data_IF_234927226227
#
_entry.id   IF_234927226227
#
_cell.length_a   1.000
_cell.length_b   1.000
_cell.length_c   1.000
_cell.angle_alpha   90.00
_cell.angle_beta   90.00
_cell.angle_gamma   90.00
#
_symmetry.space_group_name_H-M   'P 1'
#
loop_
_entity.id
_entity.type
_entity.pdbx_description
1 polymer ?
#
# COMPACT_ATOMS: atom_id res chain seq x y z
N UNK A 1 -20.07 7.68 2.08
CA UNK A 1 -20.16 7.17 0.61
C UNK A 1 -21.52 7.58 -0.01
N UNK A 2 -21.45 8.02 -1.13
CA UNK A 2 -22.62 8.10 -1.19
C UNK A 2 -23.68 6.98 -2.02
N UNK A 3 -25.04 6.79 -2.02
CA UNK A 3 -25.55 5.07 -2.14
C UNK A 3 -26.79 5.98 -3.18
N UNK A 4 -26.52 5.78 -4.50
CA UNK A 4 -27.24 6.00 -5.41
C UNK A 4 -28.86 4.00 -4.95
N UNK A 5 -30.04 4.67 -4.72
CA UNK A 5 -31.15 3.96 -4.58
C UNK A 5 -32.41 4.20 -5.21
N UNK A 6 -31.55 4.38 -6.78
CA UNK A 6 -33.01 4.54 -7.72
C UNK A 6 -33.50 3.70 -8.63
N UNK A 7 -33.34 2.64 -8.18
CA UNK A 7 -33.48 0.75 -8.84
C UNK A 7 -33.38 0.01 -7.09
N UNK A 8 -33.53 0.36 -6.16
CA UNK A 8 -33.97 -0.08 -4.71
C UNK A 8 -35.24 -0.88 -5.06
N UNK A 9 -35.07 -1.98 -4.83
CA UNK A 9 -36.41 -2.87 -4.85
C UNK A 9 -36.22 -3.44 -3.42
N UNK A 10 -38.13 -3.08 -3.08
CA UNK A 10 -38.42 -3.47 -2.04
C UNK A 10 -39.18 -4.84 -1.98
N UNK A 11 -40.08 -5.23 -1.19
CA UNK A 11 -40.93 -6.58 -0.84
C UNK A 11 -39.72 -7.78 -1.56
N UNK A 12 -38.59 -7.96 -1.47
CA UNK A 12 -37.72 -9.22 -1.44
C UNK A 12 -37.92 -9.98 -0.63
N UNK A 13 -38.25 -11.58 -0.68
CA UNK A 13 -37.98 -12.56 0.61
C UNK A 13 -37.26 -12.29 1.47
N UNK A 14 -37.42 -12.50 2.58
CA UNK A 14 -36.75 -12.96 3.53
C UNK A 14 -35.85 -14.22 4.06
N UNK A 15 -34.46 -14.34 3.83
CA UNK A 15 -34.20 -15.46 3.89
C UNK A 15 -33.40 -15.64 4.88
N UNK A 16 -33.80 -16.61 5.84
CA UNK A 16 -33.40 -16.89 6.94
C UNK A 16 -33.63 -15.81 8.40
N UNK A 17 -33.27 -16.07 9.53
CA UNK A 17 -33.87 -15.10 10.73
C UNK A 17 -32.26 -14.15 11.26
N UNK A 18 -32.70 -13.37 11.62
CA UNK A 18 -31.39 -12.37 12.47
C UNK A 18 -31.22 -12.61 13.96
N UNK A 19 -30.06 -12.74 14.23
CA UNK A 19 -29.05 -11.87 13.74
C UNK A 19 -28.36 -12.63 12.56
N UNK A 20 -28.02 -12.03 11.29
CA UNK A 20 -27.42 -12.01 9.93
C UNK A 20 -25.46 -12.14 10.36
N UNK A 21 -24.69 -13.12 10.17
CA UNK A 21 -23.45 -13.20 10.45
C UNK A 21 -22.26 -12.77 9.25
N UNK A 22 -22.84 -12.65 8.03
CA UNK A 22 -21.82 -12.66 7.42
C UNK A 22 -22.54 -11.28 6.62
N UNK A 23 -21.42 -10.67 5.58
CA UNK A 23 -21.33 -9.70 4.53
C UNK A 23 -20.89 -10.79 3.17
N UNK A 24 -21.32 -10.74 2.38
CA UNK A 24 -21.02 -11.63 1.42
C UNK A 24 -20.40 -10.44 0.02
N UNK A 25 -19.32 -11.25 -0.47
CA UNK A 25 -18.50 -10.17 -1.29
C UNK A 25 -18.51 -11.10 -2.39
N UNK A 26 -18.73 -10.39 -4.12
CA UNK A 26 -18.82 -11.03 -5.06
C UNK A 26 -18.56 -9.72 -6.08
N UNK A 27 -18.66 -10.72 -7.44
CA UNK A 27 -18.23 -10.77 -8.81
C UNK A 27 -19.55 -10.86 -9.80
N UNK A 28 -19.63 -9.89 -10.81
CA UNK A 28 -21.22 -9.93 -11.44
C UNK A 28 -21.00 -11.37 -12.47
N UNK A 29 -19.23 -11.54 -12.47
CA UNK A 29 -19.65 -12.82 -13.10
C UNK A 29 -19.30 -12.06 -15.23
N UNK A 30 -20.22 -10.92 -15.49
CA UNK A 30 -20.47 -10.21 -16.36
C UNK A 30 -19.52 -9.26 -16.85
N UNK A 31 -18.28 -9.50 -18.12
CA UNK A 31 -17.37 -8.60 -18.46
C UNK A 31 -17.93 -7.69 -19.35
N UNK A 32 -19.51 -7.25 -19.43
CA UNK A 32 -19.96 -6.69 -20.52
C UNK A 32 -21.10 -5.76 -19.87
N UNK A 33 -21.26 -5.68 -18.51
CA UNK A 33 -22.38 -5.41 -17.75
C UNK A 33 -21.74 -4.24 -16.86
N UNK A 34 -22.80 -3.04 -17.05
CA UNK A 34 -22.37 -1.68 -16.02
C UNK A 34 -23.04 -1.73 -14.52
N UNK A 35 -22.73 -1.23 -13.69
CA UNK A 35 -23.65 -1.20 -12.41
C UNK A 35 -24.58 -0.62 -12.85
N UNK A 36 -25.72 -0.35 -13.48
CA UNK A 36 -27.14 0.21 -13.98
C UNK A 36 -27.47 -1.31 -14.81
N UNK A 37 -26.77 -1.75 -15.42
CA UNK A 37 -27.35 -2.56 -16.04
C UNK A 37 -27.83 -4.07 -15.11
N UNK A 38 -26.36 -4.04 -14.32
CA UNK A 38 -27.30 -5.46 -13.42
C UNK A 38 -28.24 -4.82 -12.12
N UNK A 39 -28.28 -3.27 -11.59
CA UNK A 39 -29.37 -2.85 -11.06
C UNK A 39 -30.72 -3.32 -11.73
N UNK A 40 -30.60 -2.73 -13.25
CA UNK A 40 -31.64 -3.33 -13.93
C UNK A 40 -32.22 -4.04 -14.30
N UNK A 41 -31.24 -5.14 -14.60
CA UNK A 41 -31.63 -6.46 -14.51
C UNK A 41 -32.13 -7.26 -12.68
N UNK A 42 -31.63 -7.06 -12.20
CA UNK A 42 -31.69 -7.45 -10.34
C UNK A 42 -33.40 -6.83 -10.30
N UNK A 43 -33.56 -5.64 -10.64
CA UNK A 43 -35.22 -4.79 -10.34
C UNK A 43 -36.16 -5.62 -11.52
N UNK A 44 -36.00 -5.97 -12.42
CA UNK A 44 -36.65 -6.89 -13.44
C UNK A 44 -37.09 -8.54 -13.14
N UNK A 45 -35.95 -9.11 -12.54
CA UNK A 45 -35.83 -10.31 -12.49
C UNK A 45 -36.72 -11.28 -11.63
N UNK A 46 -37.45 -12.36 -11.55
CA UNK A 46 -37.55 -13.34 -10.65
C UNK A 46 -36.44 -13.32 -9.73
N UNK A 47 -37.22 -12.82 -8.28
CA UNK A 47 -36.42 -13.07 -7.03
C UNK A 47 -36.11 -14.48 -6.76
N UNK A 48 -36.75 -15.27 -7.11
CA UNK A 48 -36.24 -17.12 -6.81
C UNK A 48 -35.02 -17.18 -7.85
N UNK A 49 -34.36 -16.29 -9.00
CA UNK A 49 -33.78 -16.64 -9.66
C UNK A 49 -32.36 -15.95 -8.94
N UNK A 50 -32.54 -15.45 -7.68
CA UNK A 50 -30.92 -14.71 -6.90
C UNK A 50 -31.46 -13.54 -6.65
N UNK A 51 -30.96 -12.92 -5.56
CA UNK A 51 -30.81 -11.49 -4.82
C UNK A 51 -29.71 -11.20 -4.33
N UNK A 52 -28.98 -9.61 -4.60
CA UNK A 52 -28.22 -9.05 -3.56
C UNK A 52 -28.48 -7.85 -3.23
N UNK A 53 -27.92 -7.65 -2.54
CA UNK A 53 -28.23 -5.68 -1.81
C UNK A 53 -27.58 -4.66 -1.94
N UNK A 54 -26.18 -4.86 -3.11
CA UNK A 54 -25.44 -4.04 -3.72
C UNK A 54 -24.36 -3.96 -5.08
N UNK A 55 -24.44 -3.20 -6.01
CA UNK A 55 -23.82 -3.45 -6.81
C UNK A 55 -22.89 -1.88 -6.95
N UNK A 56 -21.33 -2.49 -7.07
CA UNK A 56 -20.54 -1.32 -7.55
C UNK A 56 -20.05 -1.65 -8.61
N UNK A 57 -19.68 -0.02 -9.50
CA UNK A 57 -19.19 -0.08 -10.63
C UNK A 57 -19.09 1.48 -11.36
N UNK A 58 -18.71 1.44 -12.02
CA UNK A 58 -18.61 2.94 -12.77
C UNK A 58 -18.68 3.92 -12.26
N UNK A 59 -17.95 3.88 -10.73
CA UNK A 59 -17.58 4.94 -9.93
C UNK A 59 -18.68 5.21 -8.99
N UNK A 60 -19.58 4.23 -8.81
CA UNK A 60 -20.66 4.40 -8.10
C UNK A 60 -20.71 3.51 -7.56
N UNK A 61 -22.26 3.45 -6.07
CA UNK A 61 -22.51 2.49 -5.79
C UNK A 61 -23.80 2.65 -5.61
N UNK A 62 -24.80 1.33 -5.75
CA UNK A 62 -26.19 0.82 -6.16
C UNK A 62 -26.49 0.12 -4.95
N UNK A 63 -27.63 0.30 -4.30
CA UNK A 63 -28.26 -0.23 -3.45
C UNK A 63 -29.59 -0.80 -4.32
N UNK A 64 -29.68 -2.16 -4.48
CA UNK A 64 -30.72 -2.31 -4.98
C UNK A 64 -31.77 -3.08 -4.55
N UNK A 65 -31.43 -4.23 -3.26
CA UNK A 65 -32.27 -4.58 -2.33
C UNK A 65 -31.85 -3.79 -0.87
N UNK A 66 -32.88 -4.71 -0.18
CA UNK A 66 -32.70 -4.49 1.32
C UNK A 66 -31.21 -5.20 1.88
N UNK A 67 -30.60 -4.57 3.07
CA UNK A 67 -30.12 -5.37 3.64
C UNK A 67 -30.63 -5.64 5.17
N UNK A 68 -30.20 -6.54 6.17
CA UNK A 68 -30.48 -7.27 7.12
C UNK A 68 -31.96 -8.21 6.72
N UNK A 69 -31.90 -8.87 5.72
CA UNK A 69 -32.79 -9.69 4.89
C UNK A 69 -32.45 -10.82 4.57
N UNK A 70 -31.33 -11.19 4.69
CA UNK A 70 -30.83 -11.96 3.54
C UNK A 70 -30.47 -11.97 2.51
N UNK A 71 -29.78 -13.27 1.92
CA UNK A 71 -29.98 -13.14 0.13
C UNK A 71 -29.98 -14.35 -0.53
N UNK A 72 -30.12 -14.76 -1.89
CA UNK A 72 -29.79 -15.57 -2.34
C UNK A 72 -28.67 -15.30 -3.25
N UNK A 73 -27.30 -15.85 -3.12
CA UNK A 73 -26.42 -15.01 -3.36
C UNK A 73 -25.23 -15.98 -3.99
N UNK A 74 -25.38 -16.84 -3.02
CA UNK A 74 -24.26 -18.11 -2.37
C UNK A 74 -24.61 -19.29 -2.92
N UNK A 75 -25.58 -19.27 -3.71
CA UNK A 75 -26.19 -20.81 -3.69
C UNK A 75 -26.32 -21.81 -2.88
N UNK A 76 -26.13 -21.70 -1.45
CA UNK A 76 -26.09 -22.54 -0.17
C UNK A 76 -26.83 -22.27 0.78
N UNK A 77 -26.62 -23.34 1.54
CA UNK A 77 -27.04 -22.69 3.26
C UNK A 77 -27.21 -21.40 3.88
N UNK A 78 -25.71 -21.13 3.68
CA UNK A 78 -24.90 -19.62 3.87
C UNK A 78 -25.94 -18.56 3.77
N UNK A 79 -26.49 -18.53 2.27
CA UNK A 79 -27.98 -17.54 2.21
C UNK A 79 -28.44 -17.02 3.44
N UNK A 80 -28.96 -17.53 4.17
CA UNK A 80 -29.44 -17.51 5.54
C UNK A 80 -28.63 -16.64 6.34
N UNK A 81 -27.26 -16.68 6.60
CA UNK A 81 -26.41 -15.63 6.94
C UNK A 81 -26.04 -14.31 6.81
N UNK A 82 -26.74 -13.80 5.42
CA UNK A 82 -26.30 -13.06 4.24
C UNK A 82 -26.92 -11.66 5.50
N UNK A 83 -26.00 -10.36 6.35
CA UNK A 83 -26.68 -9.24 6.23
C UNK A 83 -26.95 -8.60 5.22
N UNK A 84 -25.77 -8.61 4.08
CA UNK A 84 -25.72 -7.51 3.16
C UNK A 84 -24.70 -8.85 1.95
N UNK A 85 -25.44 -8.55 0.33
CA UNK A 85 -24.70 -9.43 -0.70
C UNK A 85 -24.11 -8.27 -1.61
N UNK A 86 -22.97 -7.98 -2.05
CA UNK A 86 -22.03 -7.24 -2.89
C UNK A 86 -21.95 -7.65 -4.15
N UNK A 87 -22.57 -6.77 -5.28
CA UNK A 87 -21.65 -7.03 -6.21
C UNK A 87 -20.78 -6.24 -7.01
N UNK A 88 -19.52 -6.47 -7.65
CA UNK A 88 -18.37 -5.83 -8.36
C UNK A 88 -18.94 -5.92 -9.32
N UNK A 89 -18.85 -5.11 -10.78
CA UNK A 89 -19.21 -5.47 -11.73
C UNK A 89 -17.38 -5.98 -12.24
N UNK A 90 -17.49 -6.71 -13.62
CA UNK A 90 -15.98 -7.03 -14.38
C UNK A 90 -15.68 -6.18 -15.86
N UNK A 91 -16.74 -5.51 -15.73
CA UNK A 91 -16.52 -4.41 -17.25
C UNK A 91 -15.70 -2.96 -17.09
N UNK A 92 -14.62 -3.64 -16.94
CA UNK A 92 -13.57 -1.85 -16.45
C UNK A 92 -12.51 -2.46 -17.83
N UNK A 93 -12.64 -1.02 -18.60
CA UNK A 93 -11.65 -1.14 -19.85
C UNK A 93 -10.34 -0.90 -19.34
N UNK A 94 -10.16 -0.31 -17.74
CA UNK A 94 -8.30 0.06 -17.32
C UNK A 94 -8.43 -0.52 -16.31
N UNK A 95 -7.20 -0.63 -15.85
CA UNK A 95 -6.90 -0.82 -14.58
C UNK A 95 -7.63 0.23 -13.47
N UNK A 96 -7.10 1.13 -13.62
CA UNK A 96 -7.58 2.63 -13.20
C UNK A 96 -9.26 3.00 -12.61
N UNK A 97 -9.71 2.39 -13.97
CA UNK A 97 -11.62 2.39 -13.83
C UNK A 97 -11.42 1.30 -12.59
N UNK A 98 -11.09 0.01 -12.61
CA UNK A 98 -11.20 -1.28 -11.82
C UNK A 98 -10.81 -1.15 -10.46
N UNK A 99 -9.86 -0.04 -10.15
CA UNK A 99 -9.41 0.05 -9.02
C UNK A 99 -10.02 1.07 -8.26
N UNK A 100 -10.72 1.95 -8.99
CA UNK A 100 -11.50 2.87 -8.38
C UNK A 100 -12.58 2.55 -7.89
N UNK A 101 -13.53 1.13 -8.46
CA UNK A 101 -14.79 0.88 -7.98
C UNK A 101 -14.56 -0.30 -6.79
N UNK A 102 -13.18 -0.89 -7.09
CA UNK A 102 -12.82 -1.97 -6.37
C UNK A 102 -12.57 -1.05 -4.61
N UNK A 103 -11.97 0.00 -4.86
CA UNK A 103 -11.93 1.05 -3.53
C UNK A 103 -13.23 1.25 -3.10
N UNK A 104 -14.27 1.82 -3.66
CA UNK A 104 -15.36 1.33 -3.10
C UNK A 104 -16.64 0.70 -2.57
N UNK A 105 -16.10 -0.96 -3.47
CA UNK A 105 -16.38 -1.90 -2.82
C UNK A 105 -15.92 -2.42 -1.65
N UNK A 106 -14.92 -2.17 -1.17
CA UNK A 106 -14.18 -2.71 -0.34
C UNK A 106 -14.25 -1.50 1.31
N UNK A 107 -14.68 -0.29 1.12
CA UNK A 107 -15.00 0.63 1.42
C UNK A 107 -16.68 0.25 1.94
N UNK A 108 -17.17 -0.05 1.12
CA UNK A 108 -19.07 -0.71 1.45
C UNK A 108 -19.08 -2.04 1.99
N UNK A 109 -18.21 -2.78 1.99
CA UNK A 109 -17.73 -4.03 2.46
C UNK A 109 -17.71 -3.97 4.32
N UNK A 110 -17.10 -3.09 4.70
CA UNK A 110 -16.65 -2.73 6.29
C UNK A 110 -17.55 -1.82 6.53
N UNK A 111 -18.50 -1.10 5.82
CA UNK A 111 -19.17 -0.16 6.14
C UNK A 111 -20.75 -0.97 6.88
N UNK A 112 -20.85 -1.86 5.15
CA UNK A 112 -21.98 -2.87 5.90
C UNK A 112 -21.84 -3.88 7.02
N UNK A 113 -20.40 -4.30 7.19
CA UNK A 113 -19.83 -5.29 8.84
C UNK A 113 -20.22 -4.37 9.60
N UNK A 114 -19.75 -3.30 9.67
CA UNK A 114 -20.00 -1.96 10.97
C UNK A 114 -21.14 -1.64 11.38
N UNK A 115 -22.21 -1.78 10.15
CA UNK A 115 -23.64 -1.44 10.35
C UNK A 115 -24.27 -2.96 11.38
N UNK A 116 -23.94 -3.85 10.85
CA UNK A 116 -24.06 -5.28 11.26
C UNK A 116 -23.43 -5.84 12.62
N UNK A 117 -22.52 -4.98 12.75
CA UNK A 117 -21.70 -5.35 14.31
C UNK A 117 -20.55 -6.80 13.71
N UNK A 118 -20.30 -7.23 12.50
CA UNK A 118 -19.45 -7.80 12.52
C UNK A 118 -17.84 -7.50 12.47
N UNK A 119 -17.01 -8.52 12.48
CA UNK A 119 -15.74 -8.38 12.29
C UNK A 119 -15.76 -8.19 10.57
N UNK A 120 -14.54 -7.09 10.53
CA UNK A 120 -13.96 -7.09 9.01
C UNK A 120 -13.23 -7.93 8.62
N UNK A 121 -13.06 -9.27 8.71
CA UNK A 121 -12.24 -10.42 8.88
C UNK A 121 -12.82 -10.67 7.68
N UNK A 122 -11.79 -11.08 6.21
CA UNK A 122 -12.26 -12.09 5.38
C UNK A 122 -11.95 -13.13 5.32
N UNK A 123 -12.69 -14.15 5.24
CA UNK A 123 -12.72 -15.55 5.22
C UNK A 123 -12.12 -16.70 5.94
N UNK A 124 -12.12 -16.36 7.22
CA UNK A 124 -11.41 -16.87 8.14
C UNK A 124 -12.53 -18.23 8.72
N UNK A 125 -12.20 -19.13 9.58
CA UNK A 125 -13.09 -20.12 10.16
C UNK A 125 -14.34 -19.67 10.74
N UNK A 126 -13.95 -18.50 11.27
CA UNK A 126 -15.22 -17.73 12.08
C UNK A 126 -16.79 -17.42 11.37
N UNK A 127 -17.45 -17.73 11.89
CA UNK A 127 -18.58 -18.20 10.97
C UNK A 127 -19.19 -16.53 10.68
N UNK A 128 -18.65 -15.53 11.27
CA UNK A 128 -19.00 -14.25 11.39
C UNK A 128 -18.23 -13.33 10.18
N UNK A 129 -18.32 -12.59 9.89
CA UNK A 129 -17.59 -11.61 8.86
C UNK A 129 -18.01 -11.78 7.52
N UNK A 130 -16.72 -11.14 6.76
CA UNK A 130 -17.00 -10.79 4.89
C UNK A 130 -16.16 -12.31 4.85
N UNK A 131 -17.31 -12.67 3.85
CA UNK A 131 -16.95 -14.27 3.39
C UNK A 131 -17.12 -13.83 1.32
N UNK A 132 -16.17 -14.04 0.84
CA UNK A 132 -16.40 -14.09 -0.75
C UNK A 132 -16.98 -15.56 -0.45
N UNK A 133 -17.24 -15.77 -2.13
CA UNK A 133 -18.70 -16.39 -2.46
C UNK A 133 -17.94 -17.64 -2.88
N UNK A 134 -16.11 -17.64 -3.51
CA UNK A 134 -15.58 -19.16 -3.32
C UNK A 134 -15.30 -19.88 -1.64
N UNK A 135 -14.94 -18.52 -1.04
CA UNK A 135 -14.57 -19.28 0.36
C UNK A 135 -16.53 -19.79 0.72
N UNK A 136 -17.60 -18.97 0.69
CA UNK A 136 -18.70 -20.29 0.72
C UNK A 136 -18.90 -21.05 0.18
N UNK A 137 -18.74 -21.34 -0.99
CA UNK A 137 -18.84 -22.28 -2.11
C UNK A 137 -18.12 -23.50 -1.38
N UNK A 138 -16.68 -23.56 -0.70
CA UNK A 138 -16.34 -24.14 -0.22
C UNK A 138 -16.43 -24.37 0.88
N UNK A 139 -17.01 -23.74 1.97
CA UNK A 139 -16.91 -24.15 3.59
C UNK A 139 -18.61 -24.59 3.90
N UNK A 140 -19.99 -23.80 2.92
CA UNK A 140 -21.38 -24.02 3.51
C UNK A 140 -21.66 -25.65 2.86
N UNK A 141 -22.71 -26.44 3.51
CA UNK A 141 -23.41 -27.54 3.26
C UNK A 141 -23.86 -27.07 2.12
N UNK A 142 -24.52 -28.12 1.24
CA UNK A 142 -25.06 -27.72 0.20
C UNK A 142 -24.64 -26.74 -1.19
N UNK A 143 -22.95 -27.38 -1.38
CA UNK A 143 -22.51 -26.29 -2.64
C UNK A 143 -23.07 -26.46 -3.77
N UNK A 144 -23.45 -25.38 -4.32
CA UNK A 144 -23.43 -24.65 -6.02
C UNK A 144 -22.40 -23.68 -6.42
N UNK A 145 -21.02 -23.81 -7.14
CA UNK A 145 -20.75 -22.84 -8.07
C UNK A 145 -19.78 -23.04 -8.70
N UNK A 146 -20.07 -21.85 -9.70
CA UNK A 146 -18.88 -22.03 -11.12
C UNK A 146 -18.10 -20.62 -10.84
N UNK A 147 -18.13 -19.59 -9.69
CA UNK A 147 -17.92 -18.40 -9.67
C UNK A 147 -16.11 -18.12 -9.11
N UNK A 148 -15.63 -17.76 -9.86
CA UNK A 148 -14.01 -17.21 -9.42
C UNK A 148 -14.20 -15.65 -8.52
N UNK A 149 -14.15 -16.03 -7.14
CA UNK A 149 -13.87 -14.35 -6.89
C UNK A 149 -12.51 -13.48 -6.87
N UNK A 150 -13.15 -12.44 -7.25
CA UNK A 150 -11.34 -12.09 -7.92
C UNK A 150 -10.66 -11.62 -7.22
N UNK A 151 -10.71 -11.32 -5.30
CA UNK A 151 -8.97 -11.02 -4.59
C UNK A 151 -8.85 -11.55 -3.40
N UNK A 152 -7.90 -11.69 -3.39
CA UNK A 152 -6.62 -12.01 -1.73
C UNK A 152 -7.04 -10.60 -1.05
N UNK A 153 -7.42 -9.18 -1.63
CA UNK A 153 -7.44 -7.90 -0.87
C UNK A 153 -8.21 -7.50 -0.24
N UNK A 154 -9.49 -7.81 0.34
CA UNK A 154 -10.31 -8.04 1.21
C UNK A 154 -9.43 -8.08 2.50
N UNK A 155 -8.61 -9.06 3.09
CA UNK A 155 -7.91 -9.17 4.33
C UNK A 155 -6.90 -8.29 4.19
N UNK A 156 -6.36 -7.48 3.46
CA UNK A 156 -5.31 -6.54 3.63
C UNK A 156 -5.64 -5.64 4.75
N UNK A 157 -5.17 -6.27 6.07
CA UNK A 157 -5.57 -5.71 7.20
C UNK A 157 -4.84 -4.22 7.18
N UNK A 158 -5.27 -3.11 7.51
CA UNK A 158 -4.60 -1.76 7.48
C UNK A 158 -3.49 -1.69 8.39
N UNK A 159 -2.30 -1.24 7.71
CA UNK A 159 -1.32 -1.02 8.23
C UNK A 159 -0.09 -1.84 7.52
N UNK A 160 0.71 -2.25 7.89
CA UNK A 160 2.09 -3.03 7.29
C UNK A 160 2.00 -4.30 6.59
N UNK A 161 1.77 -4.48 5.60
CA UNK A 161 1.71 -5.77 5.36
C UNK A 161 2.88 -6.53 4.89
N UNK A 162 2.98 -8.25 4.55
CA UNK A 162 4.41 -8.36 3.90
C UNK A 162 4.02 -10.09 3.13
N UNK A 163 4.80 -9.80 1.90
CA UNK A 163 4.53 -11.20 1.20
C UNK A 163 5.88 -12.10 1.18
N UNK A 164 6.22 -12.93 -0.03
CA UNK A 164 7.65 -13.17 -0.16
C UNK A 164 8.11 -12.05 -1.13
N UNK A 165 7.54 -11.03 -1.88
CA UNK A 165 7.96 -9.93 -2.85
C UNK A 165 8.55 -9.01 -1.96
N UNK A 166 7.97 -8.56 -0.47
CA UNK A 166 8.72 -7.50 0.66
C UNK A 166 7.09 -7.22 0.91
N UNK A 167 7.71 -5.89 1.67
CA UNK A 167 6.97 -4.85 2.68
C UNK A 167 5.70 -4.12 2.00
N UNK A 168 4.40 -3.91 2.10
CA UNK A 168 3.53 -2.52 1.52
C UNK A 168 2.97 -1.80 2.87
N UNK A 169 2.25 -0.87 2.59
CA UNK A 169 1.52 -0.20 3.82
C UNK A 169 0.07 -0.40 2.84
N UNK A 170 -0.72 -0.28 3.80
CA UNK A 170 -2.31 -0.09 3.33
C UNK A 170 -3.17 0.92 4.31
N UNK A 171 -3.66 1.72 4.20
CA UNK A 171 -4.54 3.04 4.53
C UNK A 171 -5.35 2.51 4.93
N UNK A 172 -6.13 3.30 5.74
CA UNK A 172 -7.14 2.45 5.91
C UNK A 172 -8.76 2.83 5.05
N UNK A 173 -8.18 3.51 4.07
CA UNK A 173 -9.38 3.17 2.79
C UNK A 173 -8.87 2.29 2.27
N UNK A 174 -8.03 1.52 1.99
CA UNK A 174 -7.45 0.60 1.17
C UNK A 174 -6.65 0.98 0.56
N UNK A 175 -5.54 1.99 0.19
CA UNK A 175 -4.53 1.93 -0.80
C UNK A 175 -4.01 1.92 -0.58
N UNK A 176 -2.62 2.16 -1.12
CA UNK A 176 -1.30 2.41 -1.24
C UNK A 176 -0.49 3.24 -1.76
N UNK A 177 0.91 3.25 -1.06
CA UNK A 177 1.50 4.40 -1.90
C UNK A 177 2.18 3.22 -2.74
N UNK A 178 2.42 3.93 -3.82
CA UNK A 178 3.22 3.62 -5.21
C UNK A 178 4.04 5.20 -5.93
N UNK A 179 5.71 4.94 -6.17
CA UNK A 179 6.50 5.75 -6.91
C UNK A 179 6.27 7.27 -5.87
N UNK A 180 6.69 7.08 -4.75
CA UNK A 180 6.37 8.26 -3.59
C UNK A 180 6.97 7.93 -2.28
N UNK A 181 7.46 8.65 -1.45
CA UNK A 181 7.65 8.64 -0.18
C UNK A 181 6.21 8.80 0.65
N UNK A 182 6.00 8.25 1.79
CA UNK A 182 5.34 8.33 2.13
C UNK A 182 5.56 8.37 4.22
N UNK A 183 5.31 8.95 4.85
CA UNK A 183 5.12 9.37 5.91
C UNK A 183 4.37 8.45 6.85
N UNK A 184 5.15 7.56 7.54
CA UNK A 184 4.03 6.75 8.81
C UNK A 184 4.64 6.74 9.95
N UNK A 185 3.83 6.48 10.61
CA UNK A 185 4.25 6.78 12.30
C UNK A 185 5.37 7.86 12.60
N UNK A 186 5.75 8.84 11.93
CA UNK A 186 6.61 9.42 12.27
C UNK A 186 7.96 9.40 11.00
N UNK A 187 8.20 8.34 10.48
CA UNK A 187 9.53 7.62 9.68
C UNK A 187 9.22 7.84 8.24
N UNK A 188 9.91 8.14 7.86
CA UNK A 188 9.89 8.29 5.66
C UNK A 188 9.96 7.07 5.56
N UNK A 189 9.20 6.57 4.69
CA UNK A 189 9.79 5.44 3.21
C UNK A 189 9.38 5.48 1.94
N UNK A 190 9.99 4.99 0.99
CA UNK A 190 9.99 4.95 -0.21
C UNK A 190 8.98 3.79 -0.63
N UNK A 191 7.86 3.90 -1.65
CA UNK A 191 7.43 2.58 -2.13
C UNK A 191 7.52 2.82 -3.71
N UNK A 192 8.03 1.65 -4.42
CA UNK A 192 8.18 1.42 -5.96
C UNK A 192 7.31 1.87 -6.43
N UNK A 193 6.99 1.68 -7.93
CA UNK A 193 5.82 1.81 -8.83
C UNK A 193 5.15 0.49 -8.59
N UNK A 194 5.28 -0.53 -7.87
CA UNK A 194 4.40 -1.94 -8.03
C UNK A 194 4.09 -1.87 -6.38
N UNK A 195 4.31 -0.75 -5.60
CA UNK A 195 3.46 -0.55 -4.10
C UNK A 195 4.87 -1.11 -3.10
N UNK A 196 5.91 -1.89 -3.36
CA UNK A 196 6.76 -2.38 -2.12
C UNK A 196 7.32 -1.04 -1.54
N UNK A 197 7.89 -1.41 -0.76
CA UNK A 197 8.51 -0.65 0.23
C UNK A 197 10.19 -0.68 -0.27
N UNK A 198 10.88 0.30 -0.38
CA UNK A 198 12.61 -0.36 -0.67
C UNK A 198 13.18 -0.38 0.60
N UNK A 199 14.10 -1.52 0.48
CA UNK A 199 14.56 -1.67 1.67
C UNK A 199 16.44 -1.94 0.93
N UNK A 200 17.74 -1.79 2.42
CA UNK A 200 18.71 -2.00 1.95
C UNK A 200 19.10 -1.24 0.00
N UNK A 201 18.58 -0.28 -0.02
CA UNK A 201 18.66 0.08 -1.52
C UNK A 201 19.20 2.17 -1.61
N UNK A 202 19.92 2.32 -2.57
CA UNK A 202 19.77 3.53 -2.75
C UNK A 202 18.59 4.17 -4.12
N UNK A 203 18.06 5.15 -3.58
CA UNK A 203 16.89 5.53 -4.94
C UNK A 203 17.62 7.32 -5.15
N UNK A 204 17.51 6.84 -6.33
CA UNK A 204 17.57 8.85 -7.23
C UNK A 204 16.48 9.28 -7.64
N UNK A 205 15.97 10.12 -6.80
CA UNK A 205 14.01 10.76 -7.02
C UNK A 205 14.53 11.89 -7.74
N UNK A 206 13.40 12.39 -8.35
CA UNK A 206 13.12 13.23 -9.47
C UNK A 206 13.77 14.35 -9.22
N UNK A 207 13.70 14.95 -8.31
CA UNK A 207 14.53 16.26 -7.35
C UNK A 207 16.33 16.11 -7.98
N UNK A 208 16.32 15.10 -7.99
CA UNK A 208 18.04 15.01 -8.47
C UNK A 208 18.60 14.38 -7.47
N UNK A 209 18.37 14.00 -6.01
CA UNK A 209 18.91 13.90 -5.12
C UNK A 209 19.29 12.24 -4.76
N UNK A 210 19.95 11.35 -3.62
CA UNK A 210 20.11 10.21 -3.63
C UNK A 210 19.39 10.25 -2.17
N UNK A 211 19.00 9.07 -2.17
CA UNK A 211 17.99 8.83 -0.47
C UNK A 211 18.44 6.89 -0.62
N UNK A 212 19.28 7.08 0.69
CA UNK A 212 19.57 5.44 1.07
C UNK A 212 17.98 4.62 2.07
N UNK A 213 17.63 3.46 2.09
CA UNK A 213 16.69 3.67 2.36
C UNK A 213 17.66 1.81 3.27
N UNK A 214 17.03 2.02 4.66
CA UNK A 214 18.10 0.92 5.45
C UNK A 214 17.15 -0.87 5.32
N UNK A 215 17.68 -1.85 5.44
CA UNK A 215 16.97 -2.65 5.69
C UNK A 215 15.66 -2.81 6.33
N UNK A 216 15.35 -2.01 7.09
CA UNK A 216 13.70 -1.92 7.95
C UNK A 216 13.18 -0.46 6.57
N UNK A 217 13.75 -0.53 5.85
CA UNK A 217 12.87 0.50 4.93
C UNK A 217 12.95 1.93 5.44
N UNK A 218 13.68 2.51 6.56
CA UNK A 218 13.18 3.62 7.07
C UNK A 218 14.66 4.98 5.86
N UNK A 219 14.07 6.05 5.78
CA UNK A 219 14.85 6.52 4.99
C UNK A 219 16.07 7.28 5.97
N UNK A 220 17.39 6.88 5.53
CA UNK A 220 18.39 7.37 6.27
C UNK A 220 18.47 9.03 6.88
N UNK A 221 18.60 9.49 7.54
CA UNK A 221 18.99 10.69 8.11
C UNK A 221 20.61 10.81 8.88
N UNK A 222 20.88 11.83 8.85
CA UNK A 222 22.32 12.44 9.47
C UNK A 222 23.70 11.36 8.93
N UNK A 223 24.76 10.97 9.82
CA UNK A 223 25.64 9.79 9.06
C UNK A 223 25.21 8.81 9.11
N UNK A 224 25.42 7.91 8.32
CA UNK A 224 25.31 6.95 7.75
C UNK A 224 26.48 5.85 7.34
N UNK A 225 26.60 4.65 7.75
CA UNK A 225 27.57 3.59 7.10
C UNK A 225 26.95 2.62 6.07
N UNK A 226 27.28 2.87 4.83
CA UNK A 226 26.87 1.75 4.20
C UNK A 226 27.89 1.45 3.48
N UNK A 227 28.07 0.02 3.28
CA UNK A 227 29.12 -0.91 2.17
C UNK A 227 30.58 -0.18 2.79
N UNK A 228 30.71 -0.50 3.81
CA UNK A 228 32.12 0.31 4.88
C UNK A 228 31.89 1.62 4.62
N UNK A 229 31.42 2.68 3.58
CA UNK A 229 31.76 4.14 3.26
C UNK A 229 30.66 4.69 4.17
N UNK A 230 30.84 5.76 5.07
CA UNK A 230 30.42 6.95 5.43
C UNK A 230 29.50 8.19 4.62
N UNK A 231 28.26 8.03 4.76
CA UNK A 231 27.58 9.09 3.94
C UNK A 231 27.14 9.97 5.01
N UNK A 232 26.34 11.07 4.28
CA UNK A 232 25.68 12.12 5.33
C UNK A 232 24.29 12.49 4.23
N UNK A 233 22.95 12.20 5.32
CA UNK A 233 22.11 13.04 4.56
C UNK A 233 21.81 13.97 5.29
N UNK A 234 20.93 14.95 5.21
CA UNK A 234 20.14 16.06 5.69
C UNK A 234 19.23 15.67 6.29
N UNK A 235 18.36 16.72 6.98
CA UNK A 235 16.90 15.96 7.74
C UNK A 235 15.57 15.95 6.79
N UNK A 236 15.66 16.23 5.41
CA UNK A 236 15.11 15.83 4.25
C UNK A 236 15.57 14.33 3.80
N UNK A 237 16.29 13.90 4.19
CA UNK A 237 17.02 12.30 3.69
C UNK A 237 17.65 12.71 2.59
N UNK A 238 17.86 13.60 1.91
CA UNK A 238 18.95 14.39 1.24
C UNK A 238 20.39 13.69 1.34
N UNK A 239 21.15 12.78 0.60
CA UNK A 239 22.67 12.88 0.13
C UNK A 239 23.13 13.85 0.22
N UNK A 240 24.19 14.18 0.93
CA UNK A 240 25.04 15.58 0.91
C UNK A 240 26.44 15.28 -0.12
N UNK A 241 27.07 16.66 -0.84
CA UNK A 241 28.28 15.77 -1.22
C UNK A 241 29.15 17.72 -0.82
N UNK A 242 30.32 17.24 -1.21
CA UNK A 242 31.24 18.61 -0.94
C UNK A 242 31.24 18.77 0.74
N UNK A 243 32.01 19.82 1.31
CA UNK A 243 32.21 20.08 2.27
C UNK A 243 30.83 20.52 3.32
N UNK A 244 30.69 19.88 4.31
CA UNK A 244 29.83 19.26 5.10
C UNK A 244 30.45 19.95 6.65
N UNK A 245 29.83 20.73 7.72
CA UNK A 245 29.75 20.97 8.74
C UNK A 245 29.09 20.36 9.63
N UNK A 246 29.37 19.43 10.91
CA UNK A 246 28.44 18.60 11.55
C UNK A 246 29.12 18.80 13.04
N UNK A 247 28.58 19.41 14.02
CA UNK A 247 29.10 19.29 15.38
C UNK A 247 30.29 20.36 15.88
N UNK A 248 29.82 21.43 14.73
CA UNK A 248 31.34 22.01 14.73
C UNK A 248 32.58 21.53 14.24
N UNK A 249 32.79 20.37 13.23
CA UNK A 249 33.80 20.13 12.82
C UNK A 249 33.73 19.86 11.36
N UNK A 250 34.58 19.94 10.59
CA UNK A 250 34.19 19.82 9.02
C UNK A 250 34.58 18.66 8.59
N UNK A 251 33.70 17.84 7.70
CA UNK A 251 34.08 16.93 6.82
C UNK A 251 34.02 17.04 5.52
N UNK A 252 34.28 16.36 4.52
CA UNK A 252 34.37 16.57 3.08
C UNK A 252 33.83 15.49 2.51
N UNK A 253 32.70 15.04 1.89
CA UNK A 253 32.08 13.95 1.11
C UNK A 253 32.41 14.40 -0.53
N UNK A 254 32.55 13.05 -1.01
CA UNK A 254 33.33 12.76 -2.18
C UNK A 254 32.11 13.64 -3.45
N UNK A 255 32.28 14.36 -4.03
CA UNK A 255 31.33 15.32 -5.08
C UNK A 255 30.84 14.49 -6.28
N UNK A 256 30.85 13.24 -6.37
CA UNK A 256 30.45 12.32 -7.58
C UNK A 256 29.85 11.26 -6.36
N UNK A 257 30.28 10.78 -5.58
CA UNK A 257 30.05 9.51 -5.16
C UNK A 257 29.45 9.24 -3.79
N UNK A 258 29.17 10.91 -3.11
CA UNK A 258 28.75 11.39 -2.05
C UNK A 258 29.36 10.29 -0.57
N UNK A 259 30.56 9.77 -0.60
CA UNK A 259 31.31 9.13 0.57
C UNK A 259 32.10 9.55 1.08
N UNK A 260 32.16 10.02 2.14
CA UNK A 260 33.17 10.62 3.67
C UNK A 260 34.68 10.16 2.88
N UNK A 261 35.23 11.29 2.32
CA UNK A 261 36.96 11.34 2.10
C UNK A 261 37.16 11.33 3.20
N UNK A 262 38.74 10.64 3.41
CA UNK A 262 39.47 10.90 5.19
C UNK A 262 40.68 10.33 4.46
N UNK A 263 41.91 10.50 5.03
CA UNK A 263 43.52 10.15 5.19
C UNK A 263 43.59 10.96 3.54
N UNK A 264 43.33 12.52 3.21
CA UNK A 264 43.17 12.89 1.58
C UNK A 264 43.43 14.07 1.57
N UNK A 265 44.10 14.59 0.60
CA UNK A 265 44.51 16.11 0.63
C UNK A 265 43.13 16.79 -0.42
N UNK A 266 42.34 17.52 -0.40
CA UNK A 266 40.83 18.42 -0.82
C UNK A 266 41.74 19.78 -1.24
N UNK A 267 41.77 20.06 -2.82
CA UNK A 267 42.04 20.91 -3.40
C UNK A 267 41.45 22.28 -2.92
N UNK A 268 41.37 23.30 -2.69
CA UNK A 268 40.42 24.47 -2.41
C UNK A 268 39.77 25.07 -3.66
N UNK A 269 38.25 25.48 -3.81
CA UNK A 269 37.77 25.44 -5.02
C UNK A 269 38.83 26.62 -5.76
N UNK A 270 39.61 28.07 -5.19
CA UNK A 270 40.40 28.68 -6.51
C UNK A 270 41.61 28.05 -6.54
N UNK A 271 41.83 26.85 -6.01
CA UNK A 271 43.21 26.30 -6.54
C UNK A 271 44.64 26.81 -5.87
N UNK A 272 43.86 27.87 -5.10
CA UNK A 272 45.08 28.20 -4.28
C UNK A 272 45.95 27.35 -3.28
N UNK A 273 45.14 26.10 -2.66
CA UNK A 273 45.67 25.85 -1.56
C UNK A 273 44.64 23.94 -1.28
N UNK A 274 45.35 23.39 0.18
CA UNK A 274 45.06 22.08 0.34
C UNK A 274 44.82 22.08 1.55
N UNK A 275 43.33 21.52 1.36
CA UNK A 275 43.13 20.93 3.29
C UNK A 275 43.38 19.82 2.74
N UNK A 276 43.56 19.07 4.89
CA UNK A 276 44.09 17.69 5.01
C UNK A 276 42.42 17.33 5.62
N UNK A 277 42.21 16.22 5.24
CA UNK A 277 41.20 15.19 5.94
C UNK A 277 41.89 14.03 6.84
N UNK A 278 42.19 14.02 8.27
CA UNK A 278 42.86 13.02 8.89
C UNK A 278 42.07 11.45 8.50
N UNK A 279 42.51 9.92 9.01
CA UNK A 279 42.14 9.01 8.93
C UNK A 279 40.43 8.86 9.44
N UNK A 280 40.28 9.74 10.32
CA UNK A 280 39.21 9.52 10.73
C UNK A 280 37.90 11.05 10.16
N UNK A 281 38.12 11.04 8.93
CA UNK A 281 37.21 12.37 8.14
C UNK A 281 37.26 13.30 8.51
N UNK A 282 37.90 14.18 9.42
CA UNK A 282 37.65 15.18 9.97
C UNK A 282 38.74 16.16 9.55
N UNK A 283 38.37 17.48 9.30
CA UNK A 283 39.40 18.30 8.56
C UNK A 283 40.61 18.85 9.75
N UNK A 284 41.56 18.28 9.26
CA UNK A 284 43.06 19.14 10.23
C UNK A 284 43.08 20.87 10.11
N UNK A 285 43.11 21.20 11.70
CA UNK A 285 43.47 22.99 11.61
C UNK A 285 44.72 23.22 10.93
N UNK A 286 45.44 22.56 11.55
CA UNK A 286 47.24 22.79 11.11
C UNK A 286 47.69 21.10 11.04
N UNK A 287 47.74 20.93 9.67
CA UNK A 287 48.48 19.62 9.94
C UNK A 287 49.87 19.42 10.04
N UNK A 288 50.74 18.98 10.82
CA UNK A 288 52.43 18.19 10.60
C UNK A 288 52.72 17.75 9.66
N UNK A 289 52.87 18.06 8.75
CA UNK A 289 53.46 17.19 7.42
C UNK A 289 55.48 17.20 7.15
N UNK A 290 56.06 16.47 7.00
CA UNK A 290 57.58 16.30 6.62
C UNK A 290 57.41 16.03 4.71
N UNK A 291 58.15 16.80 3.96
CA UNK A 291 58.56 16.46 3.19
C UNK A 291 59.51 15.70 2.75
N UNK A 292 59.46 14.30 2.64
CA UNK A 292 60.42 13.64 2.34
C UNK A 292 61.53 14.06 1.08
N UNK A 293 63.02 13.47 1.38
CA UNK A 293 63.72 13.77 -0.31
C UNK A 293 63.46 13.36 -1.84
N UNK A 294 62.83 12.33 -1.49
CA UNK A 294 62.03 11.59 -2.94
C UNK A 294 60.62 12.04 -3.08
N UNK A 295 60.40 13.39 -2.84
CA UNK A 295 59.15 14.10 -2.53
C UNK A 295 57.79 13.53 -1.58
N UNK A 296 57.91 12.54 -1.37
CA UNK A 296 56.93 11.68 -0.31
C UNK A 296 56.77 12.68 1.10
N UNK A 297 54.99 12.85 1.05
CA UNK A 297 54.95 13.55 1.93
C UNK A 297 54.14 12.94 3.22
N UNK A 298 54.51 12.90 4.22
CA UNK A 298 54.15 12.54 5.09
C UNK A 298 53.43 13.29 6.52
N UNK A 299 51.79 12.86 6.82
CA UNK A 299 51.46 13.80 7.93
C UNK A 299 51.60 13.27 9.18
N UNK A 300 51.85 13.98 10.09
CA UNK A 300 52.12 13.28 11.61
C UNK A 300 51.06 13.47 12.47
#
# INVERSE_FOLDING_TARGET
>A
MDIDRNRLRTGLPQVGVQPYRQVHAHSTGNRNSTAQNEADYHYRKDPELGFFSHVVGNGRVMQVGPVNNGSWDVGGGWNTESYAAVELIESHSTKEEFMTDYRLYIELLRNLADEAGLPKTLDTDDLEGIKTHEYCTNNQPNNHSDHVDPYPYLAAATGWQKNGTGYWYVHSDGSYPKDKFEKINGTWYYFDGSGYMLADRWKKYTDGNWYWFDNSGEMATGWKKIAEKWYYFNEEGAMKTGWVKYKDTWYYLDAKEGAMVSNAFIQSADGTGWYYLKPDGTLADKPDFTVEPDGLITVK
#
